data_IF_488644345115
#
_entry.id   IF_488644345115
#
_cell.length_a   1.000
_cell.length_b   1.000
_cell.length_c   1.000
_cell.angle_alpha   90.00
_cell.angle_beta   90.00
_cell.angle_gamma   90.00
#
_symmetry.space_group_name_H-M   'P 1'
#
loop_
_entity.id
_entity.type
_entity.pdbx_description
1 polymer ?
#
# COMPACT_ATOMS: atom_id res chain seq x y z
N UNK A 1 -27.29 6.55 -3.77
CA UNK A 1 -26.52 5.97 -2.88
C UNK A 1 -25.02 6.20 -3.05
N UNK A 2 -24.54 6.73 -2.11
CA UNK A 2 -22.82 7.42 -2.52
C UNK A 2 -21.97 6.55 -1.60
N UNK A 3 -21.59 5.53 -2.85
CA UNK A 3 -20.69 4.80 -1.84
C UNK A 3 -19.13 5.10 -2.42
N UNK A 4 -18.61 5.33 -0.55
CA UNK A 4 -17.67 5.95 -0.49
C UNK A 4 -16.49 4.62 -0.63
N UNK A 5 -16.20 4.38 -1.63
CA UNK A 5 -14.68 3.78 -1.94
C UNK A 5 -13.84 3.84 -0.45
N UNK A 6 -13.78 3.58 0.83
CA UNK A 6 -12.97 3.63 1.68
C UNK A 6 -12.39 2.60 1.14
N UNK A 7 -10.71 2.73 0.66
CA UNK A 7 -10.13 1.80 0.70
C UNK A 7 -10.09 0.71 1.59
N UNK A 8 -9.99 -0.02 1.59
CA UNK A 8 -9.85 -1.42 3.07
C UNK A 8 -8.81 -2.38 2.54
N UNK A 9 -8.08 -2.89 4.20
CA UNK A 9 -6.64 -3.41 4.12
C UNK A 9 -7.21 -4.80 3.51
N UNK A 10 -7.25 -5.86 2.71
CA UNK A 10 -7.34 -6.60 2.33
C UNK A 10 -7.06 -7.96 3.54
N UNK A 11 -6.29 -8.15 4.12
CA UNK A 11 -5.16 -9.11 4.89
C UNK A 11 -6.19 -8.86 6.32
N UNK A 12 -6.82 -7.68 6.82
CA UNK A 12 -7.33 -7.38 7.88
C UNK A 12 -8.90 -6.83 8.20
N UNK A 13 -9.24 -6.59 6.41
CA UNK A 13 -10.61 -6.37 6.53
C UNK A 13 -11.17 -4.88 7.03
N UNK A 14 -10.06 -3.91 8.00
CA UNK A 14 -10.25 -2.84 8.57
C UNK A 14 -9.78 -1.44 7.29
N UNK A 15 -10.94 -0.48 7.56
CA UNK A 15 -10.47 0.48 6.54
C UNK A 15 -8.89 1.11 6.82
N UNK A 16 -8.24 1.64 5.95
CA UNK A 16 -6.98 2.15 5.79
C UNK A 16 -7.17 3.59 6.23
N UNK A 17 -7.22 4.13 7.74
CA UNK A 17 -6.78 5.27 8.19
C UNK A 17 -6.22 6.16 8.05
N UNK A 18 -6.73 7.49 8.04
CA UNK A 18 -5.85 8.49 8.39
C UNK A 18 -4.69 8.54 9.84
N UNK A 19 -3.22 8.80 9.14
CA UNK A 19 -2.25 8.08 9.50
C UNK A 19 -1.75 7.15 9.85
N UNK A 20 -2.45 5.85 8.89
CA UNK A 20 -2.06 4.59 9.32
C UNK A 20 -0.71 4.68 7.61
N UNK A 21 0.00 3.61 8.64
CA UNK A 21 1.73 3.00 7.33
C UNK A 21 1.28 2.81 6.49
N UNK A 22 0.98 2.66 5.42
CA UNK A 22 0.29 1.75 4.41
C UNK A 22 2.22 1.63 3.53
N UNK A 23 1.66 0.46 2.63
CA UNK A 23 2.23 0.20 1.60
C UNK A 23 1.41 0.37 0.58
N UNK A 24 1.99 0.19 -0.94
CA UNK A 24 1.44 0.26 -1.96
C UNK A 24 2.46 -0.63 -2.53
N UNK A 25 1.78 -2.16 -3.15
CA UNK A 25 2.48 -3.48 -3.87
C UNK A 25 3.48 -3.00 -5.48
N UNK A 26 4.05 -3.34 -6.20
CA UNK A 26 3.98 -2.94 -7.30
C UNK A 26 2.67 -3.59 -8.26
N UNK A 27 2.04 -4.16 -7.87
CA UNK A 27 0.52 -4.32 -8.69
C UNK A 27 -0.92 -3.04 -8.04
N UNK A 28 -0.42 -2.46 -7.48
CA UNK A 28 -1.49 -1.31 -7.68
C UNK A 28 -2.03 -1.67 -5.97
N UNK A 29 -2.01 -2.76 -5.57
CA UNK A 29 -2.95 -2.34 -4.46
C UNK A 29 -2.12 -2.24 -2.44
N UNK A 30 -2.94 -1.91 -1.98
CA UNK A 30 -2.95 -0.75 -0.63
C UNK A 30 -3.11 -2.25 0.64
N UNK A 31 -2.13 -1.75 1.53
CA UNK A 31 -2.55 -2.61 2.96
C UNK A 31 -1.59 -2.10 3.83
N UNK A 32 -2.06 -2.10 4.99
CA UNK A 32 -1.31 -1.34 5.90
C UNK A 32 -0.01 -2.28 6.20
N UNK A 33 0.80 -1.36 6.53
CA UNK A 33 2.56 -2.05 6.57
C UNK A 33 2.57 -2.93 7.71
N UNK A 34 1.73 -3.29 9.01
CA UNK A 34 1.74 -4.10 10.14
C UNK A 34 1.57 -4.94 9.73
N UNK A 35 0.15 -5.58 8.60
CA UNK A 35 -0.58 -6.49 8.28
C UNK A 35 0.85 -7.02 6.87
N UNK A 36 0.82 -6.25 5.72
CA UNK A 36 2.45 -6.97 4.74
C UNK A 36 3.64 -7.28 5.83
N UNK A 37 4.13 -6.77 6.61
CA UNK A 37 5.17 -7.08 7.85
C UNK A 37 4.55 -8.48 7.97
N UNK A 38 3.80 -8.52 8.91
CA UNK A 38 2.87 -9.72 9.63
C UNK A 38 3.29 -11.26 8.65
N UNK A 39 2.23 -10.69 7.53
CA UNK A 39 2.04 -11.64 6.57
C UNK A 39 2.98 -12.70 5.97
N UNK A 40 4.04 -11.56 5.92
CA UNK A 40 5.55 -11.88 5.28
C UNK A 40 6.30 -12.42 6.31
N UNK A 41 6.63 -12.24 7.74
CA UNK A 41 7.39 -12.35 8.86
C UNK A 41 7.01 -13.61 9.69
N UNK A 42 5.70 -13.92 9.78
CA UNK A 42 4.91 -14.33 10.67
C UNK A 42 4.30 -15.72 9.64
N UNK A 43 3.46 -15.18 8.39
CA UNK A 43 3.04 -16.36 7.61
C UNK A 43 3.82 -16.82 6.22
N UNK A 44 5.14 -16.51 5.97
CA UNK A 44 5.83 -16.70 5.17
C UNK A 44 5.20 -16.35 3.76
N UNK A 45 4.41 -15.49 3.64
CA UNK A 45 3.67 -15.17 2.74
C UNK A 45 3.75 -13.90 1.85
N UNK A 46 4.03 -13.85 0.77
CA UNK A 46 4.70 -12.72 -0.23
C UNK A 46 3.94 -12.33 -1.36
N UNK A 47 3.15 -13.03 -1.36
CA UNK A 47 2.03 -13.24 -2.62
C UNK A 47 1.11 -11.57 -1.92
N UNK A 48 0.71 -10.88 -2.99
CA UNK A 48 -0.46 -10.18 -3.14
C UNK A 48 -1.95 -11.00 -2.61
N UNK A 49 -2.80 -10.37 -1.58
CA UNK A 49 -4.13 -11.27 -1.45
C UNK A 49 -5.01 -10.84 -2.54
N UNK A 50 -4.81 -9.54 -3.58
CA UNK A 50 -6.10 -9.10 -4.19
C UNK A 50 -5.80 -10.28 -5.98
N UNK A 51 -4.37 -9.71 -5.91
CA UNK A 51 -4.15 -10.49 -7.38
C UNK A 51 -2.90 -11.51 -7.67
N UNK A 52 -2.58 -12.11 -6.16
CA UNK A 52 -1.69 -13.30 -6.17
C UNK A 52 -0.70 -12.79 -6.55
N UNK A 53 -0.46 -11.54 -7.32
CA UNK A 53 0.91 -11.57 -7.57
C UNK A 53 1.97 -11.73 -6.54
N UNK A 54 3.15 -12.67 -7.24
CA UNK A 54 4.49 -13.10 -6.06
C UNK A 54 5.23 -12.31 -5.90
N UNK A 55 5.72 -12.42 -4.50
CA UNK A 55 6.65 -10.95 -3.95
C UNK A 55 6.39 -9.93 -4.14
N UNK A 56 4.86 -9.85 -4.27
CA UNK A 56 4.20 -7.96 -4.41
C UNK A 56 4.84 -7.46 -3.15
N UNK A 57 4.03 -8.46 -1.77
CA UNK A 57 4.59 -7.77 -0.19
C UNK A 57 5.79 -7.44 0.28
N UNK A 58 6.91 -8.75 -0.24
CA UNK A 58 8.11 -8.57 0.49
C UNK A 58 8.79 -6.88 -0.67
N UNK A 59 8.63 -7.04 -2.14
CA UNK A 59 9.19 -5.93 -2.27
C UNK A 59 8.82 -4.66 -1.92
N UNK A 60 7.62 -4.63 -1.73
CA UNK A 60 6.80 -3.29 -0.96
C UNK A 60 7.51 -3.12 0.33
N UNK A 61 7.72 -3.89 1.09
CA UNK A 61 8.39 -3.77 2.41
C UNK A 61 10.11 -3.87 2.20
N UNK A 62 10.44 -4.17 1.34
CA UNK A 62 12.05 -3.89 0.94
C UNK A 62 12.66 -2.50 0.53
N UNK A 63 11.53 -2.29 -0.51
CA UNK A 63 11.77 -0.88 -1.02
C UNK A 63 11.17 0.38 -0.09
N UNK A 64 11.24 0.17 0.85
CA UNK A 64 10.90 1.34 2.37
C UNK A 64 9.56 2.14 1.10
N UNK A 65 8.95 2.25 0.01
CA UNK A 65 7.89 2.32 -0.25
C UNK A 65 6.34 2.86 0.73
N UNK A 66 6.91 3.14 2.28
CA UNK A 66 5.58 3.20 3.11
C UNK A 66 5.40 4.56 2.75
N UNK A 67 4.04 4.67 2.71
CA UNK A 67 3.32 6.13 2.70
C UNK A 67 2.49 6.33 3.34
N UNK A 68 2.41 7.63 4.48
CA UNK A 68 1.72 7.80 5.22
C UNK A 68 -0.02 8.45 4.56
N UNK A 69 -0.78 8.41 4.89
CA UNK A 69 -2.36 8.84 4.22
C UNK A 69 -2.56 9.94 4.97
N UNK A 70 -1.82 11.16 4.28
CA UNK A 70 -2.52 12.54 4.23
C UNK A 70 -3.17 12.76 3.74
N UNK A 71 -4.59 13.01 4.29
CA UNK A 71 -5.76 13.63 3.27
C UNK A 71 -5.78 14.70 2.80
N UNK A 72 -5.53 15.07 1.65
CA UNK A 72 -5.42 15.73 0.72
C UNK A 72 -6.87 15.47 0.07
N UNK A 73 -8.12 16.47 0.26
CA UNK A 73 -9.30 16.24 0.37
C UNK A 73 -9.49 16.30 -0.88
N UNK A 74 -9.97 15.39 -1.59
CA UNK A 74 -10.79 15.05 -2.45
C UNK A 74 -10.99 14.11 -3.49
N UNK A 75 -9.66 13.83 -3.93
CA UNK A 75 -9.81 12.57 -5.12
C UNK A 75 -9.37 10.63 -4.86
N UNK A 76 -10.52 10.20 -5.05
CA UNK A 76 -10.49 8.91 -5.46
C UNK A 76 -9.81 8.90 -6.90
N UNK A 77 -8.37 8.83 -6.55
CA UNK A 77 -6.91 9.25 -7.48
C UNK A 77 -5.97 9.29 -6.81
N UNK A 78 -5.37 8.62 -6.39
CA UNK A 78 -3.99 8.21 -5.79
C UNK A 78 -2.79 9.12 -6.88
N UNK A 79 -2.49 10.16 -6.68
CA UNK A 79 -1.59 10.92 -7.85
C UNK A 79 -0.14 10.55 -7.12
N UNK A 80 0.54 9.87 -7.67
CA UNK A 80 2.00 9.52 -7.22
C UNK A 80 3.16 10.56 -7.90
N UNK A 81 3.66 11.73 -6.79
CA UNK A 81 4.67 12.61 -7.27
C UNK A 81 5.71 11.80 -7.16
N UNK A 82 6.72 11.15 -8.52
CA UNK A 82 7.70 10.53 -8.38
C UNK A 82 8.62 11.99 -8.74
N UNK A 83 9.30 11.61 -7.37
CA UNK A 83 10.06 12.66 -7.51
C UNK A 83 11.44 12.03 -8.30
N UNK A 84 11.38 12.41 -9.61
CA UNK A 84 12.60 12.30 -10.47
C UNK A 84 13.93 12.83 -9.97
N UNK A 85 14.61 12.50 -9.39
CA UNK A 85 16.04 12.39 -9.38
C UNK A 85 17.14 12.37 -10.62
N UNK A 86 17.11 13.63 -11.15
CA UNK A 86 17.49 13.74 -12.32
C UNK A 86 19.23 13.58 -12.12
N UNK A 87 19.88 12.92 -13.04
CA UNK A 87 20.87 13.06 -12.75
C UNK A 87 21.49 13.90 -13.58
N UNK A 88 22.25 14.63 -11.91
CA UNK A 88 23.12 15.57 -12.25
C UNK A 88 24.38 15.56 -12.73
N UNK A 89 24.01 16.11 -14.09
CA UNK A 89 25.66 16.27 -15.11
C UNK A 89 26.71 17.23 -14.46
#
# INVERSE_FOLDING_TARGET
MSSFVTAECPICEEPLGKNDEVVITECGHTFHRACAQERVNKKKKTDCRVCQKESALANALYQNQTTTIQKTTGQSSYSIETEENAPND
#
